data_IF_866332680168
#
_entry.id   IF_866332680168
#
_cell.length_a   1.000
_cell.length_b   1.000
_cell.length_c   1.000
_cell.angle_alpha   90.00
_cell.angle_beta   90.00
_cell.angle_gamma   90.00
#
_symmetry.space_group_name_H-M   'P 1'
#
loop_
_entity.id
_entity.type
_entity.pdbx_description
1 polymer ?
#
# COMPACT_ATOMS: atom_id res chain seq x y z
N UNK A 1 44.43 4.18 -5.63
CA UNK A 1 44.76 2.30 -5.25
C UNK A 1 44.03 2.40 -6.40
N UNK A 2 45.49 0.43 -6.51
CA UNK A 2 45.03 -0.20 -8.02
C UNK A 2 43.91 -0.98 -7.64
N UNK A 3 42.89 -1.23 -8.84
CA UNK A 3 41.62 -1.70 -8.84
C UNK A 3 41.57 -3.39 -8.38
N UNK A 4 43.00 -4.15 -8.81
CA UNK A 4 43.07 -4.96 -8.20
C UNK A 4 43.13 -5.31 -6.74
N UNK A 5 43.70 -4.58 -5.85
CA UNK A 5 43.55 -4.56 -4.81
C UNK A 5 42.58 -4.26 -3.92
N UNK A 6 41.53 -3.34 -4.51
CA UNK A 6 40.21 -3.28 -4.12
C UNK A 6 39.31 -4.36 -4.56
N UNK A 7 39.63 -5.54 -5.35
CA UNK A 7 38.82 -6.45 -5.86
C UNK A 7 38.95 -7.49 -4.88
N UNK A 8 40.75 -7.50 -4.55
CA UNK A 8 40.73 -8.62 -3.45
C UNK A 8 40.59 -8.57 -2.04
N UNK A 9 40.99 -6.81 -1.50
CA UNK A 9 40.70 -6.79 -0.10
C UNK A 9 39.16 -6.18 0.36
N UNK A 10 38.21 -5.93 -0.80
CA UNK A 10 36.98 -5.31 -0.56
C UNK A 10 35.81 -6.93 -0.40
N UNK A 11 35.33 -7.98 -0.78
CA UNK A 11 35.16 -8.97 -0.13
C UNK A 11 35.73 -9.57 0.88
N UNK A 12 37.05 -9.78 1.38
CA UNK A 12 37.74 -10.36 2.60
C UNK A 12 36.75 -9.54 4.13
N UNK A 13 36.96 -7.52 3.50
CA UNK A 13 36.69 -7.09 4.70
C UNK A 13 34.59 -6.82 4.52
N UNK A 14 33.97 -7.06 3.23
CA UNK A 14 32.87 -7.46 3.38
C UNK A 14 32.34 -8.85 4.05
N UNK A 15 33.08 -10.08 3.82
CA UNK A 15 32.88 -11.09 4.65
C UNK A 15 33.22 -10.67 6.43
N UNK A 16 34.75 -9.72 6.71
CA UNK A 16 34.63 -9.45 8.29
C UNK A 16 33.44 -8.73 8.87
N UNK A 17 32.55 -7.69 8.04
CA UNK A 17 31.29 -6.86 8.70
C UNK A 17 30.52 -7.43 8.89
N UNK A 18 30.31 -9.05 7.90
CA UNK A 18 29.03 -9.92 7.78
C UNK A 18 29.36 -10.33 8.71
N UNK A 19 30.45 -10.90 9.58
CA UNK A 19 30.56 -12.00 10.79
C UNK A 19 30.59 -10.91 12.16
N UNK A 20 30.87 -9.64 11.69
CA UNK A 20 30.49 -8.96 13.05
C UNK A 20 29.12 -8.58 13.42
N UNK A 21 28.48 -8.33 12.29
CA UNK A 21 26.97 -8.41 12.40
C UNK A 21 26.50 -9.61 12.70
N UNK A 22 26.95 -10.48 12.64
CA UNK A 22 26.46 -12.23 13.23
C UNK A 22 26.62 -12.08 14.25
N UNK A 23 27.79 -11.55 14.61
CA UNK A 23 28.03 -11.63 16.22
C UNK A 23 27.35 -10.65 17.15
N UNK A 24 27.01 -9.58 16.55
CA UNK A 24 26.47 -8.37 17.44
C UNK A 24 24.80 -9.37 17.07
N UNK A 25 24.49 -9.62 16.48
CA UNK A 25 22.81 -9.99 16.49
C UNK A 25 22.78 -11.30 17.30
N UNK A 26 23.40 -12.26 17.39
CA UNK A 26 23.60 -13.21 18.01
C UNK A 26 23.61 -12.98 19.52
N UNK A 27 24.23 -12.10 20.03
CA UNK A 27 24.75 -11.37 21.43
C UNK A 27 23.39 -10.56 21.73
N UNK A 28 22.54 -9.81 20.97
CA UNK A 28 21.63 -9.36 21.13
C UNK A 28 20.35 -10.42 21.36
N UNK A 29 20.10 -11.06 20.73
CA UNK A 29 19.38 -12.00 20.48
C UNK A 29 19.34 -12.55 21.86
N UNK A 30 20.69 -12.95 22.58
CA UNK A 30 20.78 -14.06 23.89
C UNK A 30 20.74 -13.05 24.96
N UNK A 31 20.83 -11.88 24.66
CA UNK A 31 20.45 -10.84 25.59
C UNK A 31 18.85 -10.60 25.99
N UNK A 32 18.33 -10.30 24.83
CA UNK A 32 16.70 -10.24 24.74
C UNK A 32 15.98 -11.64 25.24
N UNK A 33 16.78 -13.17 24.92
CA UNK A 33 16.13 -14.42 25.95
C UNK A 33 16.00 -14.19 27.27
N UNK A 34 17.56 -13.24 27.60
CA UNK A 34 17.87 -13.91 28.98
C UNK A 34 16.52 -12.31 29.83
N UNK A 35 16.80 -11.32 29.29
CA UNK A 35 15.64 -10.57 29.53
C UNK A 35 14.53 -10.66 29.78
N UNK A 36 13.73 -11.39 28.55
CA UNK A 36 12.68 -12.04 28.21
C UNK A 36 12.59 -13.01 29.35
N UNK A 37 12.99 -14.51 29.68
CA UNK A 37 13.03 -14.84 30.87
C UNK A 37 13.10 -14.62 31.85
N UNK A 38 14.22 -13.56 32.69
CA UNK A 38 13.61 -12.89 34.14
C UNK A 38 12.60 -11.88 33.93
N UNK A 39 11.70 -10.72 32.49
CA UNK A 39 11.29 -9.68 32.78
C UNK A 39 10.32 -9.88 31.80
N UNK A 40 9.77 -11.18 31.06
CA UNK A 40 8.79 -11.05 30.22
C UNK A 40 8.47 -10.02 29.72
N UNK A 41 6.71 -9.76 29.81
CA UNK A 41 6.31 -8.56 29.32
C UNK A 41 5.95 -7.66 30.13
N UNK A 42 7.00 -7.88 31.33
CA UNK A 42 6.80 -6.92 33.06
C UNK A 42 8.19 -5.84 32.23
N UNK A 43 9.13 -5.41 31.37
CA UNK A 43 9.77 -5.02 31.17
C UNK A 43 9.04 -3.28 30.60
N UNK A 44 9.43 -2.71 31.65
CA UNK A 44 9.06 -0.98 31.58
C UNK A 44 9.13 -0.35 29.94
N UNK A 45 10.54 -0.63 29.72
CA UNK A 45 11.08 0.17 28.40
C UNK A 45 10.56 -0.71 27.72
N UNK A 46 10.35 -2.26 27.33
CA UNK A 46 10.34 -2.57 26.30
C UNK A 46 8.63 -2.62 25.77
N UNK A 47 7.96 -2.42 27.14
CA UNK A 47 6.45 -2.10 27.08
C UNK A 47 6.27 -0.60 26.19
N UNK A 48 6.99 0.16 27.00
CA UNK A 48 7.42 1.92 26.71
C UNK A 48 7.47 2.21 24.58
N UNK A 49 8.81 1.47 24.30
CA UNK A 49 9.11 1.34 23.39
C UNK A 49 8.57 0.43 22.12
N UNK A 50 7.84 -0.44 22.45
CA UNK A 50 6.19 -1.14 21.49
C UNK A 50 5.03 -0.35 21.27
N UNK A 51 4.72 0.25 22.54
CA UNK A 51 3.57 1.57 22.04
C UNK A 51 4.12 2.40 21.71
N UNK A 52 5.36 2.63 21.60
CA UNK A 52 6.07 4.05 20.51
C UNK A 52 6.12 3.50 19.23
N UNK A 53 6.77 2.01 19.24
CA UNK A 53 6.85 2.05 17.80
C UNK A 53 5.65 1.55 16.97
N UNK A 54 4.48 0.63 17.34
CA UNK A 54 2.94 0.98 17.15
C UNK A 54 2.02 2.19 17.08
N UNK A 55 2.76 3.09 17.61
CA UNK A 55 1.65 4.46 17.24
C UNK A 55 2.58 4.98 16.01
N UNK A 56 3.51 4.37 15.95
CA UNK A 56 4.40 5.41 14.67
C UNK A 56 4.08 4.34 13.26
N UNK A 57 3.87 3.03 13.46
CA UNK A 57 3.17 1.86 12.42
C UNK A 57 1.91 2.23 11.76
N UNK A 58 0.85 2.65 13.11
CA UNK A 58 -0.60 3.00 12.88
C UNK A 58 -0.68 4.27 12.36
N UNK A 59 -0.15 4.93 12.57
CA UNK A 59 -0.12 6.55 12.30
C UNK A 59 0.40 6.51 10.52
N UNK A 60 -0.60 6.60 9.60
CA UNK A 60 -0.45 8.03 8.32
C UNK A 60 0.21 9.09 8.50
N UNK A 61 1.38 9.52 8.28
CA UNK A 61 1.48 10.82 8.83
C UNK A 61 1.14 12.18 7.77
N UNK A 62 0.98 11.64 6.54
CA UNK A 62 0.31 12.76 5.58
C UNK A 62 -0.30 11.87 4.43
N UNK A 63 -1.50 12.49 3.51
CA UNK A 63 -2.09 11.87 2.29
C UNK A 63 -2.01 12.30 1.04
N UNK A 64 -1.87 12.49 -0.16
CA UNK A 64 -2.11 13.76 -0.97
C UNK A 64 -3.47 13.69 -1.38
N UNK A 65 -4.29 15.18 -1.91
CA UNK A 65 -5.50 15.24 -2.05
C UNK A 65 -5.62 14.75 -3.71
N UNK A 66 -6.53 14.38 -4.06
CA UNK A 66 -6.57 13.02 -5.04
C UNK A 66 -6.97 14.24 -6.02
N UNK A 67 -8.06 15.16 -5.62
CA UNK A 67 -8.73 16.63 -6.81
C UNK A 67 -7.30 17.75 -6.91
N UNK A 68 -7.06 18.34 -5.98
CA UNK A 68 -6.36 19.26 -5.46
C UNK A 68 -3.96 19.28 -5.67
N UNK A 69 -4.10 18.19 -5.54
CA UNK A 69 -3.08 17.36 -5.42
C UNK A 69 -1.69 17.92 -4.09
N UNK A 70 -2.72 18.56 -2.91
CA UNK A 70 -2.13 18.94 -1.91
C UNK A 70 -1.99 18.15 -1.08
N UNK A 71 -0.74 18.36 0.32
CA UNK A 71 -0.25 17.70 0.91
C UNK A 71 -0.67 17.77 2.00
N UNK A 72 -2.07 16.37 2.26
CA UNK A 72 -2.92 16.76 3.69
C UNK A 72 -2.27 16.32 4.96
N UNK A 73 -1.97 17.09 5.98
CA UNK A 73 -1.59 16.95 7.33
C UNK A 73 -1.94 16.72 8.60
N UNK A 74 -3.41 17.77 8.28
CA UNK A 74 -4.50 17.87 9.28
C UNK A 74 -5.68 16.43 9.40
N UNK A 75 -6.01 16.18 10.45
CA UNK A 75 -7.05 14.39 10.55
C UNK A 75 -8.21 15.47 9.23
N UNK A 76 -8.54 16.43 9.50
CA UNK A 76 -10.34 17.45 8.68
C UNK A 76 -9.79 16.63 7.09
N UNK A 77 -8.05 17.46 6.81
CA UNK A 77 -7.79 17.55 5.67
C UNK A 77 -7.65 15.44 4.96
N UNK A 78 -6.72 15.10 5.57
CA UNK A 78 -7.29 13.37 5.61
C UNK A 78 -8.26 12.82 5.37
N UNK A 79 -9.42 13.23 5.99
CA UNK A 79 -10.58 12.41 5.81
C UNK A 79 -11.26 12.97 5.20
N UNK A 80 -11.07 14.22 4.26
CA UNK A 80 -11.48 14.48 3.44
C UNK A 80 -10.78 14.28 1.76
N UNK A 81 -9.52 14.07 2.03
CA UNK A 81 -8.61 13.69 0.81
C UNK A 81 -9.34 12.08 1.23
N UNK A 82 -9.28 10.94 1.87
CA UNK A 82 -9.69 9.55 2.20
C UNK A 82 -11.40 9.62 1.31
N UNK A 83 -12.06 10.53 1.72
CA UNK A 83 -13.76 10.27 1.28
C UNK A 83 -13.52 10.92 -0.27
N UNK A 84 -13.11 11.85 -0.65
CA UNK A 84 -13.44 12.46 -2.07
C UNK A 84 -12.30 10.92 -2.79
N UNK A 85 -11.60 10.23 -2.84
CA UNK A 85 -10.67 9.43 -3.30
C UNK A 85 -11.63 7.70 -3.09
N UNK A 86 -12.49 7.47 -2.11
CA UNK A 86 -13.32 6.32 -2.32
C UNK A 86 -14.85 6.55 -2.87
N UNK A 87 -14.90 8.04 -2.76
CA UNK A 87 -15.93 8.36 -3.59
C UNK A 87 -16.06 8.36 -5.26
N UNK A 88 -14.77 8.45 -5.58
CA UNK A 88 -14.08 8.46 -6.78
C UNK A 88 -14.36 6.67 -7.34
N UNK A 89 -13.65 6.31 -6.46
CA UNK A 89 -13.46 4.88 -6.81
C UNK A 89 -14.74 3.94 -6.88
N UNK A 90 -15.46 4.77 -6.11
CA UNK A 90 -17.05 3.55 -6.19
C UNK A 90 -18.22 4.50 -6.78
N UNK A 91 -17.79 5.40 -7.77
CA UNK A 91 -18.61 6.46 -8.54
C UNK A 91 -18.48 5.20 -10.27
N UNK A 92 -19.33 5.33 -10.43
CA UNK A 92 -19.59 4.82 -11.75
C UNK A 92 -19.00 5.42 -13.22
N UNK A 93 -18.00 4.65 -13.58
CA UNK A 93 -17.43 5.44 -14.98
C UNK A 93 -18.47 6.15 -15.93
N UNK A 94 -18.66 7.33 -16.37
CA UNK A 94 -19.60 7.37 -17.37
C UNK A 94 -19.73 7.14 -18.61
N UNK A 95 -20.48 6.09 -19.24
CA UNK A 95 -20.70 5.53 -19.95
C UNK A 95 -20.02 6.58 -21.74
N UNK A 96 -18.94 6.46 -22.28
CA UNK A 96 -19.34 7.02 -23.67
C UNK A 96 -19.96 6.87 -24.81
N UNK A 97 -21.21 7.80 -24.53
CA UNK A 97 -22.38 8.04 -25.57
C UNK A 97 -21.89 7.67 -27.05
N UNK A 98 -20.65 8.83 -27.27
CA UNK A 98 -20.59 8.53 -28.73
C UNK A 98 -20.03 7.32 -29.24
N UNK A 99 -19.25 6.54 -28.41
CA UNK A 99 -18.76 5.53 -28.63
C UNK A 99 -19.34 4.25 -28.66
N UNK A 100 -20.84 4.46 -27.78
CA UNK A 100 -21.83 3.27 -27.67
C UNK A 100 -22.71 3.59 -28.50
N UNK A 101 -23.03 4.54 -29.24
CA UNK A 101 -23.67 5.05 -30.67
C UNK A 101 -22.79 4.65 -31.80
N UNK A 102 -21.80 4.93 -32.16
CA UNK A 102 -21.03 4.39 -32.92
C UNK A 102 -21.03 2.97 -33.37
N UNK A 103 -20.93 2.20 -31.65
CA UNK A 103 -20.66 0.58 -31.95
C UNK A 103 -22.46 0.08 -32.41
N UNK A 104 -23.39 0.59 -32.13
CA UNK A 104 -24.97 0.77 -32.19
C UNK A 104 -25.63 1.05 -33.77
N UNK A 105 -24.37 1.95 -34.69
CA UNK A 105 -24.90 2.28 -36.06
C UNK A 105 -23.97 1.50 -36.85
N UNK A 106 -22.72 0.69 -35.98
CA UNK A 106 -22.60 -0.11 -36.69
C UNK A 106 -23.59 -1.82 -37.28
N UNK A 107 -24.14 -2.01 -36.20
CA UNK A 107 -25.10 -3.21 -35.88
C UNK A 107 -25.82 -3.27 -36.83
N UNK A 108 -26.06 -3.95 -37.99
CA UNK A 108 -27.05 -4.59 -39.30
C UNK A 108 -28.72 -4.55 -39.06
N UNK A 109 -29.68 -3.60 -39.85
CA UNK A 109 -31.28 -3.01 -38.71
C UNK A 109 -31.67 -5.07 -38.61
N UNK A 110 -31.20 -6.02 -39.78
CA UNK A 110 -31.63 -7.60 -39.67
C UNK A 110 -31.66 -8.02 -38.20
N UNK A 111 -30.23 -7.77 -37.78
CA UNK A 111 -29.95 -8.18 -36.05
C UNK A 111 -30.70 -6.97 -34.94
N UNK A 112 -31.41 -6.07 -34.99
CA UNK A 112 -32.34 -5.46 -34.30
C UNK A 112 -33.05 -6.21 -33.84
N UNK A 113 -33.34 -6.19 -32.81
CA UNK A 113 -34.60 -6.35 -31.55
C UNK A 113 -36.01 -5.96 -31.97
N UNK A 114 -37.33 -6.31 -32.36
CA UNK A 114 -38.52 -6.56 -32.49
C UNK A 114 -38.60 -5.57 -31.05
N UNK A 115 -38.91 -4.41 -31.40
CA UNK A 115 -39.57 -3.63 -30.28
C UNK A 115 -40.72 -4.31 -28.76
N UNK A 116 -41.28 -5.46 -29.08
CA UNK A 116 -41.87 -6.58 -28.22
C UNK A 116 -41.11 -7.48 -27.81
N UNK A 117 -39.83 -7.90 -28.36
CA UNK A 117 -39.07 -8.79 -27.50
C UNK A 117 -38.21 -7.71 -26.83
N UNK A 118 -38.06 -6.62 -27.15
CA UNK A 118 -36.85 -5.21 -26.08
C UNK A 118 -37.93 -5.19 -24.63
N UNK A 119 -39.50 -5.04 -24.94
CA UNK A 119 -40.14 -4.81 -24.20
C UNK A 119 -40.15 -5.95 -23.21
N UNK A 120 -40.33 -7.00 -23.34
CA UNK A 120 -40.38 -8.83 -22.72
C UNK A 120 -39.04 -8.62 -21.79
N UNK A 121 -37.65 -8.25 -22.30
CA UNK A 121 -36.62 -8.37 -21.71
C UNK A 121 -36.66 -7.28 -20.33
N UNK A 122 -36.77 -6.14 -20.54
CA UNK A 122 -37.02 -5.04 -19.50
C UNK A 122 -37.93 -4.98 -18.65
N UNK A 123 -38.73 -5.97 -18.41
CA UNK A 123 -39.92 -6.28 -17.46
C UNK A 123 -39.56 -7.02 -16.44
N UNK A 124 -39.30 -6.40 -15.11
CA UNK A 124 -39.16 -7.04 -14.11
C UNK A 124 -39.93 -8.47 -13.87
N UNK A 125 -39.13 -9.50 -13.07
CA UNK A 125 -39.49 -10.63 -12.66
C UNK A 125 -40.51 -10.96 -11.86
#
# INVERSE_FOLDING_TARGET
LPYSALQEHLPRVEAQIKNLQKELTDMAVLKAEQIWRERGEIDADYLKHSISQRRRQRRIPHLIHPSTGDLCSSPEQMISAAETFYKDLYSPEPIDLRALNFMRSQIPEDLHLSSEDSQSICEPF
#
